data_IF_119933467036
#
_entry.id   IF_119933467036
#
_cell.length_a   1.000
_cell.length_b   1.000
_cell.length_c   1.000
_cell.angle_alpha   90.00
_cell.angle_beta   90.00
_cell.angle_gamma   90.00
#
_symmetry.space_group_name_H-M   'P 1'
#
loop_
_entity.id
_entity.type
_entity.pdbx_description
1 polymer ?
#
# COMPACT_ATOMS: atom_id res chain seq x y z
N UNK A 1 -14.53 13.98 -29.42
CA UNK A 1 -13.44 14.43 -29.22
C UNK A 1 -13.78 16.02 -28.08
N UNK A 2 -13.55 15.82 -27.27
CA UNK A 2 -13.78 16.75 -25.87
C UNK A 2 -13.35 18.00 -26.51
N UNK A 3 -13.86 19.19 -25.52
CA UNK A 3 -13.37 20.58 -25.83
C UNK A 3 -12.40 20.59 -24.96
N UNK A 4 -11.46 19.62 -24.74
CA UNK A 4 -10.01 19.21 -24.27
C UNK A 4 -8.94 18.74 -25.37
N UNK A 5 -9.71 18.67 -26.50
CA UNK A 5 -8.85 17.65 -27.35
C UNK A 5 -8.27 15.83 -26.89
N UNK A 6 -8.97 15.69 -25.73
CA UNK A 6 -8.80 14.21 -25.65
C UNK A 6 -9.78 13.23 -26.16
N UNK A 7 -9.23 11.92 -26.16
CA UNK A 7 -9.57 10.77 -26.57
C UNK A 7 -9.69 9.94 -25.25
N UNK A 8 -10.91 9.38 -25.47
CA UNK A 8 -10.73 8.71 -23.85
C UNK A 8 -11.52 7.21 -24.94
N UNK A 9 -10.55 5.85 -24.65
CA UNK A 9 -10.70 5.09 -25.05
C UNK A 9 -11.09 4.14 -23.54
N UNK A 10 -12.14 3.98 -23.75
CA UNK A 10 -13.05 2.50 -22.54
C UNK A 10 -13.05 1.38 -22.54
N UNK A 11 -12.50 0.48 -22.22
CA UNK A 11 -12.35 -1.26 -22.25
C UNK A 11 -13.56 -1.72 -21.54
N UNK A 12 -14.22 -2.40 -21.75
CA UNK A 12 -15.08 -3.06 -20.72
C UNK A 12 -15.42 -4.73 -20.58
N UNK A 13 -15.25 -4.95 -19.89
CA UNK A 13 -15.07 -6.82 -19.59
C UNK A 13 -16.11 -7.28 -18.64
N UNK A 14 -16.74 -8.28 -19.53
CA UNK A 14 -17.79 -8.71 -18.17
C UNK A 14 -17.40 -10.11 -18.19
N UNK A 15 -17.21 -10.56 -16.84
CA UNK A 15 -16.23 -11.63 -16.01
C UNK A 15 -17.42 -12.45 -16.20
N UNK A 16 -17.12 -13.69 -15.91
CA UNK A 16 -17.84 -15.19 -16.09
C UNK A 16 -18.78 -14.70 -14.57
N UNK A 17 -18.49 -14.25 -13.88
CA UNK A 17 -19.35 -14.35 -12.41
C UNK A 17 -19.82 -13.03 -12.93
N UNK A 18 -20.04 -13.00 -13.60
CA UNK A 18 -21.03 -11.45 -13.91
C UNK A 18 -21.34 -10.05 -13.58
N UNK A 19 -19.86 -9.98 -12.65
CA UNK A 19 -19.31 -8.85 -12.82
C UNK A 19 -18.85 -7.73 -14.07
N UNK A 20 -18.62 -6.50 -14.10
CA UNK A 20 -18.03 -5.85 -14.85
C UNK A 20 -16.98 -4.88 -14.71
N UNK A 21 -15.59 -5.40 -15.20
CA UNK A 21 -14.72 -4.59 -15.04
C UNK A 21 -14.92 -3.14 -16.31
N UNK A 22 -14.42 -1.92 -15.39
CA UNK A 22 -14.15 -0.63 -16.68
C UNK A 22 -12.13 -0.27 -16.68
N UNK A 23 -11.71 -0.63 -17.74
CA UNK A 23 -10.62 0.18 -17.87
C UNK A 23 -10.80 1.40 -18.56
N UNK A 24 -9.90 2.06 -19.21
CA UNK A 24 -10.11 3.55 -19.45
C UNK A 24 -8.02 4.01 -19.67
N UNK A 25 -8.03 4.44 -21.14
CA UNK A 25 -7.00 5.06 -21.69
C UNK A 25 -7.49 6.16 -21.90
N UNK A 26 -6.88 8.09 -21.71
CA UNK A 26 -6.95 8.53 -21.86
C UNK A 26 -5.85 9.40 -22.99
N UNK A 27 -6.10 9.58 -23.94
CA UNK A 27 -5.21 10.44 -24.72
C UNK A 27 -5.29 11.69 -25.63
N UNK A 28 -4.38 12.64 -25.41
CA UNK A 28 -4.48 13.91 -26.03
C UNK A 28 -3.48 14.21 -26.99
N UNK A 29 -3.98 14.93 -27.86
CA UNK A 29 -3.49 15.49 -29.25
C UNK A 29 -2.11 16.58 -28.64
N UNK A 30 -1.15 15.79 -29.10
CA UNK A 30 0.38 16.87 -28.85
C UNK A 30 0.36 17.22 -30.58
N UNK A 31 0.07 18.61 -30.61
CA UNK A 31 -0.14 19.59 -31.85
C UNK A 31 1.21 19.62 -32.04
N UNK A 32 2.18 19.81 -31.96
CA UNK A 32 4.04 19.97 -31.74
C UNK A 32 4.23 19.07 -32.26
N UNK A 33 4.55 17.73 -31.92
CA UNK A 33 4.69 16.64 -32.52
C UNK A 33 3.74 15.18 -33.31
N UNK A 34 2.43 15.89 -33.60
CA UNK A 34 1.16 15.48 -34.75
C UNK A 34 0.96 14.20 -34.09
N UNK A 35 0.75 13.64 -32.90
CA UNK A 35 0.59 12.50 -32.36
C UNK A 35 -0.17 12.48 -31.12
N UNK A 36 -0.68 11.14 -31.16
CA UNK A 36 -1.30 11.36 -29.70
C UNK A 36 -0.88 10.59 -28.36
N UNK A 37 -0.56 11.85 -27.37
CA UNK A 37 0.09 11.24 -26.41
C UNK A 37 -1.05 10.12 -25.48
N UNK A 38 -0.51 9.10 -24.32
CA UNK A 38 -1.28 8.75 -23.34
C UNK A 38 -0.74 9.35 -22.39
N UNK A 39 -1.70 9.88 -21.71
CA UNK A 39 -1.70 10.64 -20.17
C UNK A 39 -2.38 9.91 -19.16
N UNK A 40 -3.05 8.99 -19.27
CA UNK A 40 -3.58 8.41 -17.89
C UNK A 40 -4.48 7.20 -19.01
N UNK A 41 -3.52 6.16 -17.59
CA UNK A 41 -4.36 4.44 -18.10
C UNK A 41 -4.55 4.20 -16.30
N UNK A 42 -5.91 4.13 -16.60
CA UNK A 42 -6.97 3.33 -15.79
C UNK A 42 -7.07 1.81 -15.69
N UNK A 43 -6.07 0.66 -14.92
CA UNK A 43 -6.34 -0.70 -15.63
C UNK A 43 -7.67 -0.85 -15.30
N UNK A 44 -7.99 -2.25 -16.49
CA UNK A 44 -9.12 -3.03 -15.87
C UNK A 44 -8.94 -2.73 -14.27
N UNK A 45 -10.15 -2.91 -13.39
CA UNK A 45 -10.37 -3.79 -12.13
C UNK A 45 -10.32 -4.97 -12.02
N UNK A 46 -8.94 -5.57 -12.13
CA UNK A 46 -8.77 -7.19 -12.30
C UNK A 46 -9.39 -7.23 -11.13
N UNK A 47 -10.18 -8.63 -10.61
CA UNK A 47 -10.62 -9.11 -9.57
C UNK A 47 -9.70 -8.58 -8.05
N UNK A 48 -10.15 -8.00 -7.33
CA UNK A 48 -9.52 -7.47 -6.21
C UNK A 48 -8.90 -8.56 -5.89
N UNK A 49 -7.45 -9.11 -5.88
CA UNK A 49 -6.79 -9.87 -5.44
C UNK A 49 -6.75 -9.27 -3.87
N UNK A 50 -7.62 -10.23 -3.21
CA UNK A 50 -7.75 -9.60 -1.78
C UNK A 50 -6.11 -9.39 -0.81
N UNK A 51 -5.77 -7.91 -0.47
CA UNK A 51 -4.45 -8.13 -0.17
C UNK A 51 -4.75 -9.36 1.51
N UNK A 52 -4.26 -9.94 1.81
CA UNK A 52 -4.26 -11.02 2.96
C UNK A 52 -3.45 -10.18 3.91
N UNK A 53 -4.18 -9.98 4.72
CA UNK A 53 -3.00 -9.56 6.22
C UNK A 53 -2.90 -10.62 7.11
N UNK A 54 -1.94 -11.60 7.23
CA UNK A 54 -1.54 -12.36 7.87
C UNK A 54 -1.67 -11.92 9.13
N UNK A 55 -1.81 -10.83 9.82
CA UNK A 55 -1.84 -10.22 11.05
C UNK A 55 -2.96 -9.85 11.47
N UNK A 56 -4.01 -10.06 10.77
CA UNK A 56 -5.09 -9.05 10.99
C UNK A 56 -6.11 -9.16 12.43
N UNK A 57 -6.03 -11.01 12.63
CA UNK A 57 -6.23 -11.52 13.69
C UNK A 57 -5.54 -11.03 14.93
N UNK A 58 -4.69 -10.65 14.97
CA UNK A 58 -4.04 -9.59 16.65
C UNK A 58 -4.08 -8.65 17.11
N UNK A 59 -3.95 -8.52 17.81
CA UNK A 59 -5.02 -7.43 18.71
C UNK A 59 -4.60 -6.38 18.82
N UNK A 60 -5.17 -5.29 18.39
CA UNK A 60 -5.29 -3.85 19.06
C UNK A 60 -5.67 -3.17 19.46
N UNK A 61 -5.08 -3.35 20.75
CA UNK A 61 -5.39 -2.55 21.87
C UNK A 61 -4.63 -1.23 22.19
N UNK A 62 -3.35 -1.03 21.55
CA UNK A 62 -2.57 -0.06 21.13
C UNK A 62 -2.84 1.26 20.75
N UNK A 63 -2.62 2.63 20.51
CA UNK A 63 -2.81 3.77 19.75
C UNK A 63 -2.43 3.64 18.27
N UNK A 64 -1.02 2.96 17.90
CA UNK A 64 -0.71 2.83 16.93
C UNK A 64 -1.18 1.61 16.56
N UNK A 65 -2.10 0.86 16.66
CA UNK A 65 -2.33 -0.61 16.34
C UNK A 65 -3.65 -0.08 15.69
N UNK A 66 -3.14 -0.58 13.72
CA UNK A 66 -3.89 -0.16 12.80
C UNK A 66 -3.11 -0.61 11.63
N UNK A 67 -4.31 -0.33 10.64
CA UNK A 67 -3.87 -0.56 9.46
C UNK A 67 -3.84 0.58 8.28
N UNK A 68 -2.63 0.71 8.16
CA UNK A 68 -2.73 2.12 7.20
C UNK A 68 -2.21 1.91 5.34
N UNK A 69 -2.37 3.16 4.71
CA UNK A 69 -2.62 2.69 3.36
C UNK A 69 -2.05 3.61 2.58
N UNK A 70 -1.37 3.58 1.56
CA UNK A 70 -1.53 4.50 0.46
C UNK A 70 -2.22 4.37 -1.01
N UNK A 71 -2.98 3.43 -0.80
CA UNK A 71 -3.51 3.27 -2.24
C UNK A 71 -4.16 1.68 -2.05
N UNK A 72 -5.08 1.22 -2.85
CA UNK A 72 -5.33 0.00 -2.57
C UNK A 72 -4.47 -1.35 -2.90
N UNK A 73 -3.42 -1.36 -3.18
CA UNK A 73 -2.18 -2.24 -3.38
C UNK A 73 -1.31 -1.76 -2.60
N UNK A 74 -1.61 -1.51 -1.23
CA UNK A 74 -0.55 -0.41 -0.17
C UNK A 74 -0.80 -0.97 0.80
N UNK A 75 -0.37 -1.07 2.09
CA UNK A 75 -0.48 -1.67 3.24
C UNK A 75 0.69 -2.08 4.68
N UNK A 76 0.25 -1.16 5.43
CA UNK A 76 1.35 -1.24 7.20
C UNK A 76 0.40 -1.31 7.55
N UNK A 77 0.17 -2.89 8.00
CA UNK A 77 -0.63 -3.22 9.13
C UNK A 77 0.04 -3.58 11.00
N UNK A 78 -0.07 -3.07 11.65
CA UNK A 78 0.34 -2.62 13.00
C UNK A 78 -0.69 -3.30 13.94
N UNK A 79 -0.24 -4.25 14.91
CA UNK A 79 -0.48 -5.27 15.81
C UNK A 79 0.21 -4.64 16.91
N UNK A 80 -0.31 -5.05 18.47
CA UNK A 80 0.35 -5.42 19.51
C UNK A 80 1.25 -6.42 19.38
N UNK A 81 2.72 -5.53 19.89
CA UNK A 81 3.06 -6.81 19.89
C UNK A 81 3.67 -7.65 20.87
N UNK A 82 4.16 -8.65 20.69
CA UNK A 82 4.56 -9.93 22.50
C UNK A 82 4.90 -9.41 23.33
N UNK A 83 5.42 -8.33 23.87
CA UNK A 83 6.09 -7.64 24.89
C UNK A 83 5.64 -6.24 24.62
N UNK A 84 5.25 -5.83 26.32
CA UNK A 84 5.63 -4.01 26.21
C UNK A 84 6.89 -2.89 25.40
N UNK A 85 6.57 -2.02 24.82
CA UNK A 85 7.44 -1.60 24.00
C UNK A 85 7.57 -2.04 22.86
N UNK A 86 7.04 -3.57 21.92
CA UNK A 86 7.09 -3.85 20.84
C UNK A 86 6.10 -3.79 20.37
N UNK A 87 5.95 -3.49 18.49
CA UNK A 87 5.09 -3.73 17.35
C UNK A 87 5.42 -4.75 16.92
N UNK A 88 4.01 -5.52 16.08
CA UNK A 88 4.27 -6.65 14.97
C UNK A 88 3.39 -5.81 14.35
N UNK A 89 4.45 -6.18 13.09
CA UNK A 89 3.75 -5.50 11.45
C UNK A 89 3.78 -6.35 10.61
N UNK A 90 3.16 -5.73 9.60
CA UNK A 90 3.29 -6.69 8.23
C UNK A 90 3.26 -5.38 7.13
N UNK A 91 4.24 -5.32 6.40
CA UNK A 91 3.77 -4.70 5.41
C UNK A 91 4.18 -5.47 4.16
N UNK A 92 2.60 -4.70 2.90
CA UNK A 92 2.79 -4.98 1.30
C UNK A 92 2.82 -3.87 0.65
N UNK A 93 3.29 -3.50 -0.17
CA UNK A 93 3.04 -2.59 -1.02
C UNK A 93 3.49 -2.88 -2.33
N UNK A 94 2.80 -2.12 -3.55
CA UNK A 94 3.13 -2.58 -4.71
C UNK A 94 3.70 -1.16 -5.52
N UNK A 95 4.75 -1.08 -6.09
CA UNK A 95 4.95 0.46 -6.74
C UNK A 95 4.77 0.54 -8.54
N UNK A 96 4.84 1.30 -9.44
CA UNK A 96 4.55 1.14 -10.54
C UNK A 96 4.13 0.05 -11.63
N UNK A 97 2.85 0.03 -11.21
CA UNK A 97 2.01 -1.04 -12.07
C UNK A 97 2.50 -2.68 -11.48
N UNK A 98 2.87 -3.17 -10.28
CA UNK A 98 3.04 -4.16 -9.90
C UNK A 98 4.67 -4.39 -10.54
N UNK A 99 5.67 -3.25 -10.98
CA UNK A 99 6.96 -3.77 -10.92
C UNK A 99 7.72 -3.28 -10.20
N UNK A 100 7.24 -3.35 -8.93
CA UNK A 100 7.69 -3.21 -7.32
C UNK A 100 6.95 -3.93 -6.52
N UNK A 101 6.97 -5.28 -5.95
CA UNK A 101 5.97 -6.02 -4.89
C UNK A 101 7.17 -5.87 -3.50
N UNK A 102 6.89 -5.31 -2.64
CA UNK A 102 7.86 -5.64 -1.67
C UNK A 102 6.82 -5.65 -0.43
N UNK A 103 7.22 -7.48 0.09
CA UNK A 103 6.65 -7.67 1.64
C UNK A 103 7.71 -7.70 2.45
N UNK A 104 7.39 -7.27 4.00
CA UNK A 104 7.96 -7.45 5.56
C UNK A 104 7.20 -7.24 6.55
N UNK A 105 7.33 -8.35 7.09
CA UNK A 105 6.90 -8.85 8.62
C UNK A 105 8.20 -8.92 9.65
N UNK A 106 7.80 -8.56 10.87
CA UNK A 106 8.35 -8.66 11.94
C UNK A 106 7.95 -7.70 12.93
N UNK A 107 8.86 -7.49 14.07
CA UNK A 107 8.43 -6.96 15.45
C UNK A 107 9.67 -5.96 15.24
N UNK A 108 8.90 -4.54 15.74
CA UNK A 108 9.79 -3.65 15.67
C UNK A 108 9.60 -3.28 17.35
N UNK A 109 10.55 -2.45 17.79
CA UNK A 109 10.78 -1.88 18.93
C UNK A 109 10.87 -0.92 18.93
N UNK A 110 9.58 0.26 20.06
CA UNK A 110 9.01 1.41 20.50
C UNK A 110 10.82 1.89 20.98
N UNK A 111 11.12 2.84 20.01
CA UNK A 111 12.38 3.98 20.66
C UNK A 111 11.90 5.39 21.32
N UNK A 112 10.95 5.84 20.88
CA UNK A 112 10.22 6.84 21.24
C UNK A 112 8.79 6.55 21.74
N UNK A 113 8.06 7.74 22.08
CA UNK A 113 6.33 7.51 22.27
C UNK A 113 5.73 7.22 20.85
N UNK A 114 6.70 8.03 19.61
CA UNK A 114 5.70 7.94 18.25
C UNK A 114 6.77 7.08 17.00
N UNK A 115 8.03 6.53 17.76
CA UNK A 115 8.70 5.96 16.55
C UNK A 115 9.09 4.34 17.09
N UNK A 116 9.37 3.57 16.12
CA UNK A 116 9.48 2.21 16.30
C UNK A 116 10.75 1.72 15.61
N UNK A 117 11.58 0.79 15.67
CA UNK A 117 12.51 0.76 14.85
C UNK A 117 12.49 -1.30 14.54
N UNK A 118 12.41 -1.60 13.25
CA UNK A 118 12.92 -2.51 13.11
C UNK A 118 14.28 -2.88 12.39
N UNK A 119 14.93 -3.86 13.24
CA UNK A 119 16.60 -4.26 13.43
C UNK A 119 16.57 -5.68 13.16
N UNK A 120 17.13 -6.67 12.51
CA UNK A 120 17.37 -7.86 13.21
C UNK A 120 19.03 -8.24 12.94
N UNK A 121 19.13 -8.74 14.22
CA UNK A 121 21.10 -9.02 14.66
C UNK A 121 21.15 -10.13 13.34
N UNK A 122 22.04 -9.42 12.32
CA UNK A 122 23.05 -10.12 11.39
C UNK A 122 22.48 -9.36 10.00
N UNK A 123 21.37 -9.11 10.26
CA UNK A 123 20.48 -8.33 8.70
C UNK A 123 20.83 -6.53 8.74
N UNK A 124 21.45 -6.21 8.02
CA UNK A 124 21.79 -4.64 8.28
C UNK A 124 20.36 -4.00 7.41
N UNK A 125 19.76 -4.64 7.60
CA UNK A 125 17.84 -3.79 7.42
C UNK A 125 17.98 -3.10 8.43
N UNK A 126 17.35 -1.91 8.42
CA UNK A 126 17.08 -1.10 9.23
C UNK A 126 16.03 0.10 9.25
N UNK A 127 14.85 -0.71 9.26
CA UNK A 127 13.56 0.47 8.98
C UNK A 127 12.69 0.97 10.32
N UNK A 128 12.48 2.37 9.90
CA UNK A 128 11.83 3.29 11.01
C UNK A 128 10.56 3.53 10.72
N UNK A 129 9.86 3.39 11.82
CA UNK A 129 8.04 3.79 11.80
C UNK A 129 7.94 4.72 12.49
N UNK A 130 7.56 6.07 11.59
CA UNK A 130 7.06 7.36 12.18
C UNK A 130 5.83 7.98 12.25
N UNK A 131 5.17 7.53 13.69
CA UNK A 131 3.46 7.65 13.61
C UNK A 131 3.21 9.15 13.66
N UNK A 132 2.04 9.52 13.70
CA UNK A 132 1.62 10.27 13.74
C UNK A 132 0.07 10.02 14.11
N UNK A 133 -0.60 11.00 14.72
CA UNK A 133 -2.53 10.77 14.72
C UNK A 133 -3.22 9.97 13.77
N UNK A 134 -3.04 10.21 12.26
CA UNK A 134 -3.26 10.05 11.12
C UNK A 134 -2.38 9.49 9.93
N UNK A 135 -1.24 9.02 10.21
CA UNK A 135 -0.52 8.27 9.59
C UNK A 135 0.65 7.58 10.36
N UNK A 136 1.35 6.56 9.51
CA UNK A 136 2.66 6.15 9.80
C UNK A 136 3.39 6.65 8.56
N UNK A 137 4.43 6.88 9.23
CA UNK A 137 5.59 6.97 8.02
C UNK A 137 7.10 5.76 7.70
N UNK A 138 7.23 5.20 6.79
CA UNK A 138 8.43 4.24 6.88
C UNK A 138 9.41 5.06 6.42
N UNK A 139 10.56 4.80 7.10
CA UNK A 139 12.09 5.49 6.27
C UNK A 139 12.98 4.30 6.55
N UNK A 140 13.60 3.46 5.41
CA UNK A 140 14.67 2.76 5.46
C UNK A 140 15.94 3.98 6.11
N UNK A 141 16.79 2.85 7.32
CA UNK A 141 18.02 3.89 7.39
C UNK A 141 18.80 3.17 6.71
N UNK A 142 18.94 1.77 6.63
CA UNK A 142 19.62 1.09 5.96
C UNK A 142 19.21 0.10 4.76
N UNK A 143 19.50 0.09 3.80
CA UNK A 143 18.19 -0.34 2.26
C UNK A 143 18.00 -1.80 2.94
N UNK A 144 16.80 -1.66 2.93
CA UNK A 144 15.86 -3.29 3.25
C UNK A 144 15.76 -3.26 1.79
N UNK A 145 15.52 -2.60 0.80
CA UNK A 145 15.18 -2.80 -0.27
C UNK A 145 15.88 -3.75 -1.45
N UNK A 146 17.16 -3.00 -1.56
CA UNK A 146 18.10 -3.62 -2.57
C UNK A 146 18.73 -4.68 -2.28
N UNK A 147 18.74 -5.59 -1.03
CA UNK A 147 19.32 -6.53 -0.04
C UNK A 147 18.37 -7.42 -0.74
N UNK A 148 17.19 -7.25 -0.58
CA UNK A 148 15.71 -8.27 -1.11
C UNK A 148 15.33 -8.64 -2.41
N UNK A 149 16.12 -8.29 -3.08
CA UNK A 149 16.06 -8.04 -4.65
C UNK A 149 14.96 -7.31 -5.28
N UNK A 150 14.34 -6.08 -4.30
CA UNK A 150 13.82 -5.47 -4.98
C UNK A 150 14.57 -4.22 -5.51
N UNK A 151 14.03 -3.61 -6.35
CA UNK A 151 14.66 -2.38 -6.70
C UNK A 151 13.31 -1.34 -6.17
N UNK A 152 13.15 -1.49 -5.45
CA UNK A 152 12.46 0.01 -4.85
C UNK A 152 12.38 0.03 -3.06
N UNK A 153 12.93 1.03 -2.58
CA UNK A 153 12.26 1.38 -1.62
C UNK A 153 10.99 1.48 -0.45
N UNK A 154 11.12 0.87 1.01
CA UNK A 154 10.39 0.67 1.64
C UNK A 154 9.75 1.90 2.04
N UNK A 155 10.50 3.19 1.67
CA UNK A 155 10.11 4.90 2.04
C UNK A 155 8.39 4.79 1.79
N UNK A 156 8.01 5.97 2.77
CA UNK A 156 6.85 6.28 2.30
C UNK A 156 6.00 6.59 3.13
N UNK A 157 4.81 7.12 3.36
CA UNK A 157 3.56 7.50 3.73
C UNK A 157 2.26 7.22 4.22
N UNK A 158 1.77 6.56 4.53
CA UNK A 158 0.63 5.69 4.64
C UNK A 158 -0.35 5.92 5.62
N UNK A 159 -1.39 6.84 4.96
CA UNK A 159 -2.78 7.15 6.25
C UNK A 159 -3.70 5.86 6.46
N UNK A 160 -4.16 6.52 8.13
CA UNK A 160 -4.69 5.38 8.87
C UNK A 160 -5.63 5.31 8.38
N UNK A 161 -6.15 3.75 7.54
CA UNK A 161 -7.54 3.54 7.31
C UNK A 161 -8.41 3.41 8.59
N UNK A 162 -9.67 4.70 8.17
CA UNK A 162 -10.62 4.19 9.09
C UNK A 162 -11.52 2.71 9.25
N UNK A 163 -11.77 2.84 10.28
CA UNK A 163 -12.53 1.00 11.30
C UNK A 163 -13.71 1.65 10.56
N UNK A 164 -13.77 0.78 9.13
CA UNK A 164 -15.56 0.57 8.77
C UNK A 164 -16.00 0.15 10.21
N UNK A 165 -16.92 0.14 10.94
CA UNK A 165 -17.36 -0.99 11.71
C UNK A 165 -18.47 -1.41 10.65
N UNK A 166 -17.98 -2.91 10.86
CA UNK A 166 -18.64 -3.95 9.95
C UNK A 166 -19.76 -4.47 11.05
N UNK A 167 -21.11 -4.27 10.30
CA UNK A 167 -21.94 -4.09 11.29
C UNK A 167 -22.32 -5.65 11.52
N UNK A 168 -22.17 -5.68 13.15
CA UNK A 168 -22.53 -7.36 13.67
C UNK A 168 -23.89 -7.70 12.66
N UNK A 169 -23.57 -8.66 11.93
CA UNK A 169 -24.46 -9.62 11.73
C UNK A 169 -24.42 -10.60 12.31
N UNK A 170 -25.10 -10.57 13.89
CA UNK A 170 -25.56 -11.34 14.57
C UNK A 170 -27.13 -12.28 14.26
N UNK A 171 -26.94 -13.37 13.46
CA UNK A 171 -27.65 -14.50 14.02
C UNK A 171 -27.73 -15.38 13.15
#
# INVERSE_FOLDING_TARGET
>A
MDRKYSITKKVVLKNTDGSVSEGRDVYVLNNGAKNFMLIMTDALDDKITELINPIDTLPRKNKYSADYSSGKMSLVSIRDGRSAGKISFFIHFEKSNAACIGELKGEAIMKTANTAVYQVGGDPCQLQFIFSSSAVTLKEIEGCGSRRGLNCSFDGSFAKKKVSKSANKSK
#
